data_IF_413961548450
#
_entry.id   IF_413961548450
#
_cell.length_a   1.000
_cell.length_b   1.000
_cell.length_c   1.000
_cell.angle_alpha   90.00
_cell.angle_beta   90.00
_cell.angle_gamma   90.00
#
_symmetry.space_group_name_H-M   'P 1'
#
loop_
_entity.id
_entity.type
_entity.pdbx_description
1 polymer ?
#
# COMPACT_ATOMS: atom_id res chain seq x y z
N UNK A 1 -50.02 80.54 -55.46
CA UNK A 1 -48.91 79.73 -54.89
C UNK A 1 -48.43 79.44 -53.57
N UNK A 2 -48.21 80.58 -52.87
CA UNK A 2 -48.05 80.55 -51.34
C UNK A 2 -48.84 79.80 -50.53
N UNK A 3 -50.15 80.15 -50.49
CA UNK A 3 -50.91 79.27 -49.90
C UNK A 3 -51.64 78.16 -50.00
N UNK A 4 -51.29 76.91 -51.06
CA UNK A 4 -51.02 76.14 -50.68
C UNK A 4 -49.75 75.11 -50.46
N UNK A 5 -49.00 75.56 -50.08
CA UNK A 5 -47.59 75.14 -49.61
C UNK A 5 -47.90 74.92 -48.20
N UNK A 6 -48.53 76.47 -47.95
CA UNK A 6 -48.58 76.64 -46.64
C UNK A 6 -49.61 75.11 -45.90
N UNK A 7 -50.48 74.64 -46.73
CA UNK A 7 -50.86 73.59 -46.06
C UNK A 7 -50.48 72.62 -46.28
N UNK A 8 -49.94 72.04 -46.94
CA UNK A 8 -49.06 70.82 -47.54
C UNK A 8 -48.55 70.54 -46.00
N UNK A 9 -47.78 71.58 -45.35
CA UNK A 9 -46.59 71.21 -44.68
C UNK A 9 -47.27 71.35 -43.31
N UNK A 10 -48.73 71.75 -42.90
CA UNK A 10 -49.36 71.78 -41.69
C UNK A 10 -49.97 70.13 -41.61
N UNK A 11 -50.49 69.92 -42.95
CA UNK A 11 -50.74 68.38 -43.29
C UNK A 11 -50.08 67.14 -43.12
N UNK A 12 -48.58 67.57 -43.50
CA UNK A 12 -47.17 66.48 -43.12
C UNK A 12 -46.62 66.74 -41.65
N UNK A 13 -47.25 67.64 -40.96
CA UNK A 13 -46.35 68.09 -39.62
C UNK A 13 -47.67 66.72 -38.79
N UNK A 14 -49.21 67.65 -39.01
CA UNK A 14 -49.99 66.65 -37.84
C UNK A 14 -50.10 65.12 -38.44
N UNK A 15 -49.95 64.82 -39.77
CA UNK A 15 -49.83 63.15 -40.20
C UNK A 15 -48.37 62.94 -39.59
N UNK A 16 -47.32 63.63 -39.57
CA UNK A 16 -45.89 62.92 -38.54
C UNK A 16 -46.02 62.81 -37.31
N UNK A 17 -46.80 63.86 -36.43
CA UNK A 17 -46.62 64.06 -35.08
C UNK A 17 -47.67 62.71 -35.08
N UNK A 18 -48.78 62.61 -35.69
CA UNK A 18 -49.91 61.09 -35.73
C UNK A 18 -48.98 60.02 -35.25
N UNK A 19 -48.97 60.13 -36.65
CA UNK A 19 -47.66 58.95 -36.83
C UNK A 19 -46.24 58.63 -35.63
N UNK A 20 -45.66 59.17 -35.35
CA UNK A 20 -44.89 59.48 -33.81
C UNK A 20 -45.68 59.20 -32.39
N UNK A 21 -46.81 59.58 -32.37
CA UNK A 21 -47.34 59.20 -31.11
C UNK A 21 -47.67 58.03 -31.30
N UNK A 22 -48.30 57.38 -32.64
CA UNK A 22 -48.93 56.19 -32.92
C UNK A 22 -48.19 55.26 -32.50
N UNK A 23 -46.82 55.50 -33.30
CA UNK A 23 -45.43 54.56 -33.12
C UNK A 23 -45.08 54.72 -31.54
N UNK A 24 -45.18 55.55 -30.56
CA UNK A 24 -44.73 55.54 -29.15
C UNK A 24 -45.67 54.58 -28.32
N UNK A 25 -46.94 54.59 -28.84
CA UNK A 25 -47.91 54.45 -27.90
C UNK A 25 -47.95 52.58 -28.31
N UNK A 26 -47.64 51.98 -29.43
CA UNK A 26 -47.26 50.71 -29.77
C UNK A 26 -46.28 50.24 -29.55
N UNK A 27 -45.02 50.84 -29.21
CA UNK A 27 -43.27 50.33 -28.35
C UNK A 27 -44.19 50.49 -26.93
N UNK A 28 -45.13 50.78 -26.45
CA UNK A 28 -45.41 50.57 -24.70
C UNK A 28 -46.13 49.87 -24.19
N UNK A 29 -46.90 48.57 -25.50
CA UNK A 29 -47.52 47.70 -25.45
C UNK A 29 -46.91 46.23 -25.38
N UNK A 30 -46.00 46.39 -26.02
CA UNK A 30 -44.57 45.03 -26.38
C UNK A 30 -44.08 44.41 -25.60
N UNK A 31 -43.21 44.62 -24.61
CA UNK A 31 -42.41 44.44 -23.44
C UNK A 31 -43.25 43.43 -22.41
N UNK A 32 -44.32 42.82 -22.31
CA UNK A 32 -44.51 41.64 -21.23
C UNK A 32 -44.13 40.44 -21.83
N UNK A 33 -42.80 40.13 -21.50
CA UNK A 33 -42.78 38.70 -21.86
C UNK A 33 -43.51 37.73 -21.36
N UNK A 34 -44.24 36.58 -21.67
CA UNK A 34 -45.39 35.99 -20.94
C UNK A 34 -44.55 35.55 -19.47
N UNK A 35 -44.99 35.58 -18.84
CA UNK A 35 -44.37 35.54 -16.70
C UNK A 35 -44.72 33.90 -16.85
N UNK A 36 -43.65 32.93 -16.49
CA UNK A 36 -44.18 32.12 -16.64
C UNK A 36 -44.31 32.10 -14.64
N UNK A 37 -45.19 31.18 -14.30
CA UNK A 37 -45.67 31.07 -12.77
C UNK A 37 -45.67 29.72 -12.89
N UNK A 38 -45.49 29.46 -11.75
CA UNK A 38 -45.21 27.67 -11.34
C UNK A 38 -46.16 27.96 -10.25
N UNK A 39 -46.82 26.88 -9.84
CA UNK A 39 -47.23 26.66 -8.38
C UNK A 39 -46.50 26.17 -7.31
N UNK A 40 -46.70 26.47 -6.09
CA UNK A 40 -46.04 25.74 -4.94
C UNK A 40 -46.51 24.63 -4.94
N UNK A 41 -46.17 23.23 -4.65
CA UNK A 41 -46.28 22.03 -4.97
C UNK A 41 -45.73 21.40 -3.89
N UNK A 42 -46.40 20.07 -3.01
CA UNK A 42 -45.62 19.47 -2.28
C UNK A 42 -44.99 17.86 -3.16
N UNK A 43 -44.09 17.91 -2.46
CA UNK A 43 -43.02 16.66 -3.75
C UNK A 43 -41.82 16.13 -2.71
N UNK A 44 -41.69 15.16 -3.34
CA UNK A 44 -39.92 14.68 -3.05
C UNK A 44 -39.15 15.36 -3.43
N UNK A 45 -37.92 15.43 -2.62
CA UNK A 45 -36.67 16.22 -2.93
C UNK A 45 -35.86 15.60 -2.31
N UNK A 46 -34.62 15.53 -2.95
CA UNK A 46 -33.23 14.77 -2.43
C UNK A 46 -32.43 15.80 -3.51
N UNK A 47 -31.40 16.06 -2.46
CA UNK A 47 -30.18 16.78 -2.22
C UNK A 47 -29.29 15.29 -2.63
N UNK A 48 -28.35 15.45 -3.93
CA UNK A 48 -27.33 14.52 -4.34
C UNK A 48 -26.21 14.97 -5.03
N UNK A 49 -25.17 14.28 -5.06
CA UNK A 49 -23.92 14.79 -5.51
C UNK A 49 -23.22 13.57 -6.46
N UNK A 50 -23.45 14.32 -7.77
CA UNK A 50 -23.19 12.96 -9.22
C UNK A 50 -21.62 13.22 -8.82
N UNK A 51 -21.27 11.72 -9.18
CA UNK A 51 -19.55 11.79 -9.54
C UNK A 51 -19.32 10.69 -10.52
N UNK A 52 -18.56 10.89 -11.07
CA UNK A 52 -17.83 9.43 -12.01
C UNK A 52 -17.21 8.69 -11.16
N UNK A 53 -16.76 7.54 -11.44
CA UNK A 53 -16.07 6.75 -10.81
C UNK A 53 -15.52 4.97 -12.00
N UNK A 54 -14.62 4.37 -11.41
CA UNK A 54 -14.23 2.92 -11.84
C UNK A 54 -14.92 2.47 -10.91
N UNK A 55 -15.35 0.99 -11.29
CA UNK A 55 -15.27 -0.27 -10.60
C UNK A 55 -13.61 -0.96 -10.36
N UNK A 56 -13.98 -1.35 -8.99
CA UNK A 56 -12.56 -2.10 -8.83
C UNK A 56 -13.08 -3.19 -8.08
N UNK A 57 -12.24 -4.25 -7.78
CA UNK A 57 -12.22 -5.13 -6.89
C UNK A 57 -11.60 -4.87 -5.34
N UNK A 58 -12.33 -6.04 -4.64
CA UNK A 58 -11.89 -5.87 -3.25
C UNK A 58 -10.40 -5.63 -2.58
N UNK A 59 -9.91 -6.65 -3.63
CA UNK A 59 -8.68 -6.80 -3.59
C UNK A 59 -7.80 -7.15 -4.53
N UNK A 60 -6.55 -6.36 -5.42
CA UNK A 60 -5.79 -7.03 -6.39
C UNK A 60 -4.65 -7.34 -6.13
N UNK A 61 -4.10 -8.56 -6.33
CA UNK A 61 -2.45 -9.06 -6.01
C UNK A 61 -2.03 -9.10 -7.18
N UNK A 62 -0.77 -8.73 -7.15
CA UNK A 62 0.37 -9.00 -8.10
C UNK A 62 1.10 -9.49 -7.62
N UNK A 63 1.35 -11.44 -8.28
CA UNK A 63 1.59 -12.71 -7.87
C UNK A 63 3.64 -12.93 -8.70
N UNK A 64 4.22 -12.54 -8.28
CA UNK A 64 5.19 -12.38 -8.40
C UNK A 64 6.24 -13.76 -7.69
N UNK A 65 6.96 -14.36 -8.76
CA UNK A 65 7.74 -15.79 -8.33
C UNK A 65 8.94 -15.02 -7.33
N UNK A 66 9.49 -15.51 -6.59
CA UNK A 66 10.59 -15.93 -5.47
C UNK A 66 11.76 -16.60 -6.48
N UNK A 67 11.82 -17.57 -6.74
CA UNK A 67 12.47 -18.31 -7.56
C UNK A 67 12.87 -17.55 -9.27
N UNK A 68 13.88 -18.06 -10.07
CA UNK A 68 14.25 -17.42 -10.99
C UNK A 68 13.98 -18.76 -12.07
N UNK A 69 14.09 -18.57 -13.07
CA UNK A 69 13.88 -20.03 -14.16
C UNK A 69 12.94 -20.15 -15.09
N UNK A 70 12.40 -21.18 -15.97
CA UNK A 70 11.54 -21.60 -17.36
C UNK A 70 10.33 -21.37 -16.78
N UNK A 71 9.30 -21.28 -17.05
CA UNK A 71 7.57 -21.58 -16.84
C UNK A 71 7.52 -22.81 -17.44
N UNK A 72 7.53 -23.87 -16.79
CA UNK A 72 6.98 -24.98 -17.37
C UNK A 72 5.50 -25.29 -17.24
N UNK A 73 5.32 -25.14 -15.91
CA UNK A 73 3.85 -25.54 -16.04
C UNK A 73 3.16 -24.00 -15.71
N UNK A 74 1.57 -23.53 -16.52
CA UNK A 74 1.00 -22.36 -16.26
C UNK A 74 -0.78 -22.81 -16.41
N UNK A 75 -1.51 -23.54 -15.37
CA UNK A 75 -2.80 -24.37 -15.31
C UNK A 75 -3.67 -23.23 -15.38
N UNK A 76 -3.73 -21.95 -14.90
CA UNK A 76 -4.57 -21.21 -15.13
C UNK A 76 -4.54 -20.07 -16.21
N UNK A 77 -5.68 -19.65 -16.88
CA UNK A 77 -5.49 -19.02 -18.15
C UNK A 77 -7.00 -17.94 -17.36
N UNK A 78 -6.53 -16.33 -18.61
CA UNK A 78 -7.58 -15.39 -17.70
C UNK A 78 -9.14 -15.31 -17.58
N UNK A 79 -9.27 -14.94 -16.23
CA UNK A 79 -11.25 -15.33 -16.22
C UNK A 79 -10.76 -16.77 -15.83
N UNK A 80 -10.29 -17.80 -15.32
CA UNK A 80 -9.80 -18.65 -14.29
C UNK A 80 -10.44 -18.54 -12.92
N UNK A 81 -10.67 -19.32 -12.14
CA UNK A 81 -11.28 -19.23 -10.59
C UNK A 81 -10.30 -19.93 -10.15
N UNK A 82 -9.36 -19.33 -9.26
CA UNK A 82 -8.41 -20.23 -8.51
C UNK A 82 -8.34 -19.44 -6.82
N UNK A 83 -8.55 -21.25 -6.20
CA UNK A 83 -8.86 -21.09 -4.59
C UNK A 83 -7.03 -20.61 -4.10
N UNK A 84 -7.51 -20.21 -2.70
CA UNK A 84 -6.47 -20.38 -2.11
C UNK A 84 -5.13 -21.39 -1.90
N UNK A 85 -4.43 -21.37 -2.16
CA UNK A 85 -3.00 -23.16 -2.18
C UNK A 85 -3.20 -23.98 -3.62
N UNK A 86 -3.87 -23.65 -4.44
CA UNK A 86 -3.75 -23.64 -5.85
C UNK A 86 -2.49 -23.18 -6.89
N UNK A 87 -2.04 -24.32 -7.53
CA UNK A 87 -0.75 -24.01 -8.29
C UNK A 87 -0.67 -23.32 -9.43
N UNK A 88 -0.70 -21.84 -9.46
CA UNK A 88 -0.75 -20.84 -10.46
C UNK A 88 0.50 -21.18 -11.80
N UNK A 89 1.84 -21.07 -11.21
CA UNK A 89 2.69 -21.50 -11.73
C UNK A 89 3.73 -22.80 -11.07
N UNK A 90 4.44 -23.22 -12.76
CA UNK A 90 5.82 -24.13 -12.10
C UNK A 90 6.92 -23.82 -12.57
N UNK A 91 7.84 -23.17 -12.24
CA UNK A 91 9.48 -23.50 -13.11
C UNK A 91 10.10 -24.55 -13.14
N UNK A 92 10.89 -24.62 -13.85
CA UNK A 92 12.15 -25.71 -13.63
C UNK A 92 12.85 -25.89 -12.57
N UNK A 93 12.66 -26.75 -11.87
CA UNK A 93 13.33 -26.90 -10.65
C UNK A 93 14.63 -27.56 -10.57
N UNK A 94 15.29 -28.03 -11.82
CA UNK A 94 16.67 -28.91 -12.29
C UNK A 94 17.69 -28.05 -11.57
N UNK A 95 17.43 -26.79 -11.72
CA UNK A 95 19.38 -25.66 -11.54
C UNK A 95 18.73 -26.13 -9.62
N UNK A 96 17.60 -25.83 -8.87
CA UNK A 96 17.40 -25.28 -7.48
C UNK A 96 17.72 -26.79 -6.80
N UNK A 97 16.94 -27.62 -7.50
CA UNK A 97 17.61 -29.15 -7.45
C UNK A 97 18.54 -29.73 -6.77
N UNK A 98 19.50 -28.78 -7.55
CA UNK A 98 21.03 -29.63 -7.83
C UNK A 98 21.69 -28.66 -6.77
N UNK A 99 21.15 -27.54 -6.65
CA UNK A 99 21.65 -26.56 -4.78
C UNK A 99 21.40 -27.21 -3.93
N UNK A 100 19.85 -28.07 -3.72
CA UNK A 100 19.70 -28.87 -2.58
C UNK A 100 20.29 -29.95 -2.20
N UNK A 101 20.68 -30.64 -3.60
CA UNK A 101 21.62 -31.67 -3.74
C UNK A 101 23.17 -31.55 -2.61
N UNK A 102 23.60 -30.46 -3.80
CA UNK A 102 25.06 -29.89 -3.31
C UNK A 102 24.60 -30.09 -1.70
N UNK A 103 23.83 -29.10 -1.22
CA UNK A 103 23.74 -28.57 0.55
C UNK A 103 23.68 -29.61 1.15
N UNK A 104 23.02 -30.92 0.64
CA UNK A 104 22.51 -32.15 1.18
C UNK A 104 24.35 -32.94 1.48
N UNK A 105 24.82 -32.84 0.24
CA UNK A 105 26.63 -33.49 0.63
C UNK A 105 27.15 -32.31 1.47
N UNK A 106 26.95 -31.29 1.34
CA UNK A 106 27.92 -30.65 2.62
C UNK A 106 27.59 -30.91 3.55
N UNK A 107 26.50 -30.80 3.97
CA UNK A 107 25.52 -31.12 5.72
C UNK A 107 26.11 -32.60 6.04
N UNK A 108 26.28 -33.50 5.38
CA UNK A 108 26.79 -34.92 5.35
C UNK A 108 28.42 -34.75 5.73
N UNK A 109 29.16 -33.98 5.09
CA UNK A 109 30.63 -33.86 4.80
C UNK A 109 31.33 -32.85 6.30
N UNK A 110 30.42 -31.78 6.85
CA UNK A 110 30.49 -31.02 8.38
C UNK A 110 29.95 -31.99 9.64
N UNK A 111 28.99 -32.94 9.03
CA UNK A 111 28.13 -33.83 10.38
C UNK A 111 29.65 -34.78 10.43
N UNK A 112 30.04 -35.64 9.65
CA UNK A 112 30.95 -36.15 9.45
C UNK A 112 32.66 -36.01 10.40
N UNK A 113 32.90 -34.18 10.17
CA UNK A 113 33.82 -33.41 10.46
C UNK A 113 33.64 -33.83 11.98
N UNK A 114 32.29 -33.02 12.69
CA UNK A 114 32.00 -32.82 13.63
C UNK A 114 32.17 -34.29 14.45
N UNK A 115 31.83 -35.38 13.88
CA UNK A 115 31.63 -36.82 14.44
C UNK A 115 33.53 -36.74 14.82
N UNK A 116 33.78 -36.73 13.97
CA UNK A 116 35.54 -37.12 13.86
C UNK A 116 36.46 -36.39 14.56
N UNK A 117 35.53 -34.85 15.22
CA UNK A 117 36.53 -33.73 16.35
C UNK A 117 36.20 -34.38 17.78
N UNK A 118 35.00 -34.82 17.61
CA UNK A 118 34.17 -35.72 18.84
C UNK A 118 35.02 -36.80 19.20
N UNK A 119 34.70 -37.82 18.43
CA UNK A 119 36.11 -38.95 18.90
C UNK A 119 37.46 -38.35 19.38
N UNK A 120 37.86 -37.57 18.48
CA UNK A 120 39.82 -37.47 19.03
C UNK A 120 39.41 -36.79 19.94
N UNK A 121 38.32 -36.03 20.75
CA UNK A 121 38.06 -35.19 22.03
C UNK A 121 38.07 -36.69 23.09
N UNK A 122 37.08 -37.25 22.84
CA UNK A 122 36.91 -38.28 23.51
C UNK A 122 38.26 -39.32 23.46
N UNK A 123 39.03 -40.26 22.92
CA UNK A 123 39.82 -40.29 22.80
C UNK A 123 41.20 -39.17 23.93
N UNK A 124 41.39 -38.51 23.46
CA UNK A 124 41.91 -37.16 24.55
C UNK A 124 42.07 -37.19 25.78
N UNK A 125 40.19 -37.22 26.26
CA UNK A 125 39.97 -37.15 27.46
C UNK A 125 40.09 -38.65 28.07
N UNK A 126 40.71 -40.01 27.62
CA UNK A 126 40.62 -40.90 28.04
C UNK A 126 42.03 -41.35 27.84
N UNK A 127 42.57 -40.77 27.62
CA UNK A 127 44.24 -40.64 27.55
C UNK A 127 44.75 -39.88 28.73
N UNK A 128 44.11 -38.49 28.50
CA UNK A 128 44.51 -37.93 30.19
C UNK A 128 44.36 -38.56 31.16
N UNK A 129 43.24 -38.82 31.41
CA UNK A 129 42.91 -39.86 32.58
C UNK A 129 43.43 -41.22 32.83
N UNK A 130 43.93 -41.95 32.11
CA UNK A 130 45.04 -42.99 31.85
C UNK A 130 46.11 -42.28 33.00
N UNK A 131 46.63 -41.35 31.96
CA UNK A 131 47.68 -40.64 32.15
C UNK A 131 48.24 -39.86 33.75
N UNK A 132 46.99 -39.43 34.15
CA UNK A 132 46.74 -39.16 35.23
C UNK A 132 46.93 -40.23 36.56
N UNK A 133 46.05 -41.01 36.21
CA UNK A 133 46.05 -42.18 37.21
C UNK A 133 47.29 -42.93 37.57
N UNK A 134 48.09 -42.96 36.79
CA UNK A 134 49.41 -43.62 35.98
C UNK A 134 50.48 -42.82 37.05
N UNK A 135 50.24 -41.31 36.54
CA UNK A 135 50.99 -40.35 37.62
C UNK A 135 51.17 -39.84 39.02
N UNK A 136 49.57 -40.33 39.16
CA UNK A 136 48.99 -39.95 40.60
C UNK A 136 50.14 -41.51 41.49
N UNK A 137 49.62 -42.80 40.77
CA UNK A 137 50.20 -43.66 41.68
C UNK A 137 51.89 -44.00 41.44
N UNK A 138 52.40 -43.26 40.23
CA UNK A 138 53.76 -42.87 40.56
C UNK A 138 54.48 -42.15 42.14
N UNK A 139 53.56 -40.79 41.90
CA UNK A 139 54.15 -40.01 43.09
C UNK A 139 53.82 -40.44 44.28
N UNK A 140 52.59 -40.92 44.82
CA UNK A 140 52.38 -41.96 45.62
C UNK A 140 53.16 -42.61 46.38
N UNK A 141 53.84 -43.78 45.26
CA UNK A 141 55.26 -44.56 45.84
C UNK A 141 56.51 -43.89 45.55
N UNK A 142 56.43 -42.79 44.84
CA UNK A 142 57.66 -42.06 45.05
C UNK A 142 57.84 -41.45 46.81
N UNK A 143 56.83 -40.80 46.94
CA UNK A 143 56.48 -40.14 48.10
C UNK A 143 56.96 -40.95 49.09
N UNK A 144 56.14 -41.87 49.39
CA UNK A 144 56.76 -43.60 50.48
C UNK A 144 57.97 -43.65 50.28
N UNK A 145 58.69 -43.82 49.04
CA UNK A 145 60.10 -44.23 48.96
C UNK A 145 61.04 -43.00 49.41
N UNK A 146 60.71 -41.77 49.27
CA UNK A 146 61.17 -40.53 49.71
C UNK A 146 61.55 -40.76 51.44
N UNK A 147 59.87 -40.66 51.85
CA UNK A 147 59.90 -40.79 53.33
C UNK A 147 60.42 -41.87 54.25
N UNK A 148 60.46 -43.14 53.43
CA UNK A 148 61.00 -44.23 54.52
C UNK A 148 62.94 -43.70 54.33
N UNK A 149 63.33 -43.57 53.12
CA UNK A 149 64.66 -43.22 52.80
C UNK A 149 65.34 -41.76 53.41
N UNK A 150 64.77 -41.14 53.71
CA UNK A 150 65.06 -39.87 54.64
C UNK A 150 64.72 -40.07 56.24
N UNK A 151 63.98 -41.23 56.90
CA UNK A 151 63.69 -41.33 57.69
C UNK A 151 65.17 -42.15 58.20
N UNK A 152 65.71 -43.13 57.06
CA UNK A 152 66.69 -43.97 57.47
C UNK A 152 68.12 -43.25 57.33
N UNK A 153 68.16 -42.32 57.21
CA UNK A 153 68.75 -41.38 56.28
C UNK A 153 69.29 -40.65 58.40
N UNK A 154 67.85 -39.89 58.88
CA UNK A 154 68.35 -39.23 59.96
C UNK A 154 68.50 -40.18 61.05
N UNK A 155 67.86 -41.45 60.87
CA UNK A 155 68.33 -42.75 61.95
C UNK A 155 70.12 -42.80 61.89
N UNK A 156 70.11 -42.86 60.69
CA UNK A 156 72.20 -42.84 60.28
C UNK A 156 72.81 -42.02 60.74
N UNK A 157 72.48 -40.31 60.96
CA UNK A 157 72.93 -39.71 61.36
C UNK A 157 72.69 -39.50 62.77
N UNK A 158 71.81 -39.51 63.39
CA UNK A 158 72.28 -40.17 64.74
C UNK A 158 72.25 -41.13 65.19
N UNK A 159 72.71 -41.96 65.04
CA UNK A 159 73.71 -42.86 65.66
C UNK A 159 74.94 -43.03 64.93
N UNK A 160 75.60 -41.96 64.16
CA UNK A 160 76.61 -41.27 63.91
C UNK A 160 77.37 -40.38 64.79
N UNK A 161 76.73 -39.39 65.01
CA UNK A 161 76.55 -38.96 66.38
C UNK A 161 76.50 -39.58 67.66
N UNK A 162 76.38 -40.50 67.99
CA UNK A 162 76.77 -41.36 68.91
C UNK A 162 77.79 -42.46 68.68
N UNK A 163 78.68 -42.24 67.96
CA UNK A 163 79.65 -43.51 67.34
C UNK A 163 79.12 -44.39 67.07
N UNK A 164 77.97 -45.36 66.79
CA UNK A 164 77.56 -46.16 66.37
C UNK A 164 77.07 -46.99 64.95
N UNK A 165 77.81 -46.10 64.48
CA UNK A 165 77.78 -46.19 62.95
C UNK A 165 79.10 -45.77 62.27
N UNK A 166 79.38 -46.60 60.87
CA UNK A 166 80.15 -46.04 60.31
C UNK A 166 79.83 -44.58 59.39
N UNK A 167 81.08 -43.50 58.63
CA UNK A 167 80.93 -42.46 57.70
C UNK A 167 80.01 -42.82 57.06
N UNK A 168 80.40 -43.95 56.49
CA UNK A 168 80.62 -44.61 55.20
C UNK A 168 79.14 -45.25 55.20
N UNK A 169 78.24 -45.81 56.25
CA UNK A 169 76.59 -46.24 56.45
C UNK A 169 75.62 -45.10 56.17
N UNK A 170 75.88 -43.62 56.56
CA UNK A 170 75.67 -42.57 57.00
C UNK A 170 75.57 -41.86 55.48
N UNK A 171 76.85 -42.04 54.83
CA UNK A 171 76.87 -40.94 53.39
C UNK A 171 76.11 -42.32 52.70
N UNK A 172 75.89 -43.58 52.29
CA UNK A 172 74.96 -44.31 51.79
C UNK A 172 73.51 -44.22 51.62
N UNK A 173 73.30 -43.76 52.99
CA UNK A 173 71.94 -43.82 53.57
C UNK A 173 70.92 -42.13 53.01
N UNK A 174 72.32 -41.20 52.86
CA UNK A 174 72.09 -39.95 52.79
C UNK A 174 72.05 -39.94 51.37
N UNK A 175 73.17 -40.41 50.37
CA UNK A 175 72.80 -40.45 48.92
C UNK A 175 71.49 -41.44 48.58
N UNK A 176 70.91 -42.09 48.99
CA UNK A 176 69.41 -42.94 49.35
C UNK A 176 68.58 -41.63 49.39
N UNK A 177 68.63 -41.16 50.36
CA UNK A 177 67.40 -39.81 50.67
C UNK A 177 67.25 -38.79 49.44
N UNK A 178 68.73 -38.43 48.77
CA UNK A 178 68.73 -37.84 47.37
C UNK A 178 68.26 -38.01 46.66
N UNK A 179 68.55 -39.58 46.11
CA UNK A 179 67.74 -39.83 45.49
C UNK A 179 66.51 -40.43 44.96
N UNK A 180 66.70 -40.64 46.64
CA UNK A 180 64.78 -40.98 46.26
C UNK A 180 64.02 -39.31 46.58
N UNK A 181 64.56 -38.63 46.61
CA UNK A 181 64.24 -37.38 47.36
C UNK A 181 64.35 -36.65 45.53
N UNK A 182 65.09 -36.26 44.45
CA UNK A 182 64.96 -36.40 43.20
C UNK A 182 63.81 -37.24 42.49
N UNK A 183 63.88 -38.53 42.58
CA UNK A 183 62.40 -38.98 41.97
C UNK A 183 61.33 -38.71 42.20
N UNK A 184 61.55 -38.12 43.60
CA UNK A 184 59.97 -37.52 44.23
C UNK A 184 59.73 -36.23 42.90
N UNK A 185 60.45 -35.71 43.08
CA UNK A 185 60.35 -34.26 42.12
C UNK A 185 60.48 -34.53 41.19
N UNK A 186 60.61 -35.40 40.11
CA UNK A 186 60.63 -35.85 38.82
C UNK A 186 59.08 -36.18 38.57
N UNK A 187 58.60 -37.07 39.78
CA UNK A 187 57.26 -38.02 39.86
C UNK A 187 56.08 -36.10 39.73
N UNK A 188 56.71 -35.74 40.66
CA UNK A 188 55.79 -34.39 40.82
C UNK A 188 55.79 -32.93 39.61
N UNK A 189 57.04 -33.06 38.93
CA UNK A 189 57.06 -32.58 37.54
C UNK A 189 56.35 -33.37 36.71
N UNK A 190 55.93 -34.37 36.66
CA UNK A 190 54.89 -35.41 35.51
C UNK A 190 53.65 -35.00 35.56
N UNK A 191 53.07 -34.88 37.18
CA UNK A 191 51.86 -34.42 37.09
C UNK A 191 51.63 -32.72 36.54
N UNK A 192 52.38 -31.48 37.04
CA UNK A 192 52.42 -30.42 36.38
C UNK A 192 52.28 -30.69 34.85
N UNK A 193 53.37 -31.50 34.02
CA UNK A 193 53.39 -31.73 32.76
C UNK A 193 51.58 -31.91 32.27
N UNK A 194 51.11 -32.64 32.68
CA UNK A 194 49.52 -33.24 32.65
C UNK A 194 48.92 -32.04 32.76
N UNK A 195 48.78 -31.06 33.50
CA UNK A 195 48.00 -29.62 33.39
C UNK A 195 48.37 -28.78 31.68
N UNK A 196 49.61 -29.52 31.13
CA UNK A 196 49.69 -28.45 29.93
C UNK A 196 49.20 -29.33 28.84
N UNK A 197 48.67 -30.92 29.40
CA UNK A 197 47.51 -31.53 28.45
C UNK A 197 46.21 -31.08 28.63
N UNK A 198 45.79 -30.83 29.43
CA UNK A 198 44.65 -30.53 29.69
C UNK A 198 44.38 -28.58 28.90
N UNK A 199 45.17 -27.68 28.73
CA UNK A 199 44.68 -27.05 27.64
C UNK A 199 44.97 -27.79 26.45
N UNK A 200 45.84 -28.40 25.86
CA UNK A 200 45.89 -28.79 24.43
C UNK A 200 44.32 -29.74 24.50
N UNK A 201 43.71 -30.26 25.72
CA UNK A 201 42.20 -30.73 25.80
C UNK A 201 41.28 -29.73 25.23
N UNK A 202 41.25 -28.32 26.00
CA UNK A 202 40.71 -27.30 25.90
C UNK A 202 40.29 -27.05 24.08
N UNK A 203 41.97 -27.00 23.85
CA UNK A 203 41.87 -26.63 22.45
C UNK A 203 40.84 -27.85 21.35
N UNK A 204 40.49 -28.83 21.95
CA UNK A 204 40.17 -29.97 21.07
C UNK A 204 38.44 -29.58 21.52
N UNK A 205 38.10 -29.37 23.05
CA UNK A 205 36.69 -28.62 22.61
C UNK A 205 36.36 -27.32 21.57
N UNK A 206 37.06 -26.24 21.62
CA UNK A 206 37.14 -25.72 20.59
C UNK A 206 37.35 -26.02 19.46
N UNK A 207 37.94 -27.20 18.99
CA UNK A 207 37.36 -27.59 17.29
C UNK A 207 36.31 -28.32 17.03
N UNK A 208 35.79 -28.94 18.38
CA UNK A 208 33.92 -29.40 18.24
C UNK A 208 33.35 -28.86 18.27
N UNK A 209 33.71 -27.22 19.38
CA UNK A 209 32.61 -25.94 18.96
C UNK A 209 32.37 -25.82 17.61
N UNK A 210 33.87 -25.15 16.94
CA UNK A 210 34.01 -25.00 15.51
C UNK A 210 33.02 -25.86 14.60
N UNK A 211 33.69 -26.32 14.39
CA UNK A 211 32.91 -28.24 13.74
C UNK A 211 31.25 -28.04 13.87
N UNK A 212 30.69 -27.55 15.42
CA UNK A 212 29.36 -27.42 15.13
C UNK A 212 28.64 -26.38 14.97
N UNK A 213 29.54 -25.42 15.08
CA UNK A 213 29.13 -24.10 14.09
C UNK A 213 28.88 -24.31 12.72
N UNK A 214 29.95 -25.10 11.94
CA UNK A 214 29.77 -24.89 10.84
C UNK A 214 28.72 -26.13 10.31
N UNK A 215 28.09 -27.22 10.97
CA UNK A 215 27.27 -28.20 10.84
C UNK A 215 26.25 -27.21 10.78
N UNK A 216 25.89 -26.17 11.56
CA UNK A 216 24.64 -25.55 12.01
C UNK A 216 24.58 -24.01 10.45
N UNK A 217 25.92 -23.83 10.22
CA UNK A 217 26.05 -22.86 9.05
C UNK A 217 25.88 -23.40 7.68
N UNK A 218 26.00 -25.07 7.46
CA UNK A 218 25.24 -26.07 6.26
C UNK A 218 24.13 -26.04 6.37
N UNK A 219 23.24 -26.68 7.59
CA UNK A 219 22.31 -26.61 7.41
C UNK A 219 20.87 -25.41 7.34
N UNK A 220 21.57 -24.21 8.07
CA UNK A 220 20.98 -23.39 7.37
C UNK A 220 21.01 -22.70 5.57
N UNK A 221 22.68 -23.03 5.28
CA UNK A 221 22.13 -22.74 4.00
C UNK A 221 21.51 -24.03 3.06
N UNK A 222 21.24 -25.35 3.50
CA UNK A 222 20.44 -25.77 2.89
C UNK A 222 19.20 -25.95 3.32
N UNK A 223 18.24 -25.10 4.08
CA UNK A 223 17.18 -24.62 4.59
C UNK A 223 16.91 -23.99 3.01
N UNK A 224 17.83 -22.77 2.95
CA UNK A 224 17.81 -22.05 2.40
C UNK A 224 17.52 -22.03 0.84
N UNK A 225 18.22 -23.14 0.36
CA UNK A 225 17.70 -24.44 -1.27
C UNK A 225 16.92 -24.66 -0.99
N UNK A 226 16.46 -25.38 -0.70
CA UNK A 226 15.18 -25.87 0.25
C UNK A 226 14.04 -25.03 0.07
N UNK A 227 14.08 -23.45 0.19
CA UNK A 227 13.07 -23.04 0.23
C UNK A 227 12.86 -22.16 -0.82
N UNK A 228 14.29 -21.93 -1.80
CA UNK A 228 14.44 -21.58 -3.17
C UNK A 228 13.72 -22.50 -3.93
N UNK A 229 13.92 -23.72 -3.86
CA UNK A 229 12.99 -25.24 -4.39
C UNK A 229 11.48 -24.98 -4.16
N UNK A 230 10.79 -24.79 -3.29
CA UNK A 230 9.72 -24.70 -2.95
C UNK A 230 9.32 -23.42 -3.50
N UNK A 231 10.05 -22.59 -3.41
CA UNK A 231 9.44 -21.39 -4.45
C UNK A 231 9.77 -21.45 -5.99
N UNK A 232 9.43 -22.70 -6.59
CA UNK A 232 9.27 -22.72 -8.14
C UNK A 232 8.39 -22.82 -8.12
N UNK A 233 7.55 -23.37 -6.85
CA UNK A 233 6.00 -23.88 -7.51
C UNK A 233 5.38 -22.68 -6.41
N UNK A 234 4.52 -21.25 -7.77
CA UNK A 234 3.90 -20.76 -7.12
C UNK A 234 2.13 -20.97 -6.95
N UNK A 235 2.05 -20.54 -5.46
CA UNK A 235 0.59 -21.09 -5.05
C UNK A 235 0.09 -19.41 -5.07
N UNK A 236 -1.46 -19.68 -5.32
CA UNK A 236 -2.56 -18.51 -4.89
C UNK A 236 -2.29 -18.11 -3.49
N UNK A 237 -2.47 -17.10 -2.86
CA UNK A 237 -2.39 -16.24 -1.71
C UNK A 237 -3.91 -16.11 -0.95
N UNK A 238 -4.82 -16.15 -1.96
CA UNK A 238 -6.10 -15.48 -1.94
C UNK A 238 -7.10 -16.34 -2.59
N UNK A 239 -8.20 -16.59 -2.64
CA UNK A 239 -9.37 -17.37 -3.25
C UNK A 239 -9.25 -15.76 -4.41
N UNK A 240 -10.12 -16.11 -5.75
CA UNK A 240 -9.63 -15.04 -6.14
C UNK A 240 -10.00 -15.41 -8.05
N UNK A 241 -9.90 -14.69 -9.09
CA UNK A 241 -9.98 -14.96 -10.50
C UNK A 241 -8.67 -14.08 -10.95
N UNK A 242 -8.12 -15.06 -11.97
CA UNK A 242 -7.08 -14.26 -12.74
C UNK A 242 -7.74 -13.13 -13.40
N UNK A 243 -6.79 -12.11 -13.42
CA UNK A 243 -7.12 -10.39 -13.98
C UNK A 243 -6.69 -10.58 -14.65
N UNK A 244 -5.03 -10.45 -14.59
CA UNK A 244 -4.49 -10.40 -15.93
C UNK A 244 -3.07 -11.70 -15.94
N UNK A 245 -2.60 -12.21 -17.39
CA UNK A 245 -1.46 -13.30 -17.19
C UNK A 245 -0.79 -11.81 -17.95
N UNK A 246 0.63 -12.27 -17.33
CA UNK A 246 1.88 -11.14 -18.11
C UNK A 246 3.05 -12.53 -18.71
N UNK A 247 2.68 -13.85 -18.40
CA UNK A 247 3.90 -15.10 -18.63
C UNK A 247 3.21 -15.79 -19.68
N UNK A 248 3.91 -16.77 -20.24
CA UNK A 248 4.01 -17.59 -20.99
C UNK A 248 4.89 -19.32 -20.91
N UNK A 249 3.88 -20.08 -20.74
CA UNK A 249 4.74 -21.24 -21.01
C UNK A 249 6.22 -21.62 -21.52
N UNK A 250 7.29 -21.65 -21.41
CA UNK A 250 9.03 -21.54 -21.82
C UNK A 250 9.19 -19.88 -21.53
N UNK A 251 8.54 -18.93 -20.86
CA UNK A 251 9.26 -18.15 -20.81
C UNK A 251 10.35 -18.12 -19.48
N UNK A 252 11.59 -17.10 -19.70
CA UNK A 252 12.44 -16.61 -18.58
C UNK A 252 11.82 -15.79 -18.27
N UNK A 253 11.67 -16.50 -16.52
CA UNK A 253 11.36 -15.50 -15.23
C UNK A 253 12.70 -14.99 -14.54
N UNK A 254 12.56 -13.88 -13.49
CA UNK A 254 13.62 -13.28 -13.04
C UNK A 254 12.73 -13.26 -11.47
N UNK A 255 13.94 -13.35 -10.42
CA UNK A 255 12.95 -13.33 -9.01
C UNK A 255 12.79 -11.93 -8.80
N UNK A 256 12.15 -11.81 -7.92
CA UNK A 256 11.67 -10.37 -7.41
C UNK A 256 12.48 -10.28 -6.13
N UNK A 257 13.39 -11.51 -5.70
CA UNK A 257 14.18 -10.92 -4.55
C UNK A 257 15.54 -10.26 -4.71
N UNK A 258 15.91 -11.04 -6.09
CA UNK A 258 17.49 -11.19 -6.52
C UNK A 258 17.60 -9.52 -7.17
N UNK A 259 16.39 -9.69 -7.97
CA UNK A 259 16.54 -8.38 -8.82
C UNK A 259 16.34 -6.66 -8.32
N UNK A 260 16.95 -5.71 -8.40
CA UNK A 260 16.60 -4.57 -7.81
C UNK A 260 14.82 -3.67 -8.83
N UNK A 261 14.93 -4.56 -9.79
CA UNK A 261 13.59 -3.97 -10.17
C UNK A 261 12.01 -4.82 -10.07
N UNK A 262 12.49 -5.80 -9.04
CA UNK A 262 10.98 -6.06 -8.07
C UNK A 262 10.46 -6.91 -8.86
N UNK A 263 11.25 -8.08 -9.65
CA UNK A 263 10.64 -9.08 -10.05
C UNK A 263 9.69 -9.39 -11.49
N UNK A 264 9.60 -9.89 -12.15
CA UNK A 264 7.96 -10.36 -13.52
C UNK A 264 7.18 -10.44 -12.03
N UNK A 265 6.33 -9.65 -12.82
CA UNK A 265 4.59 -9.69 -12.43
C UNK A 265 4.28 -11.21 -13.20
N UNK A 266 3.75 -12.36 -12.48
CA UNK A 266 3.08 -13.63 -13.45
C UNK A 266 1.97 -13.20 -13.72
N UNK A 267 1.20 -12.84 -12.96
CA UNK A 267 -0.28 -12.69 -13.36
C UNK A 267 -0.62 -12.08 -11.92
N UNK A 268 -2.23 -11.21 -12.10
CA UNK A 268 -2.59 -10.63 -10.81
C UNK A 268 -3.78 -11.25 -10.52
N UNK A 269 -4.25 -11.61 -9.49
CA UNK A 269 -5.45 -12.35 -8.94
C UNK A 269 -6.45 -11.16 -8.51
N UNK A 270 -7.79 -11.02 -8.17
CA UNK A 270 -8.83 -10.13 -8.20
C UNK A 270 -9.61 -11.06 -7.80
N UNK A 271 -9.68 -10.79 -6.08
CA UNK A 271 -10.65 -10.97 -5.16
C UNK A 271 -12.21 -10.28 -5.54
N UNK A 272 -13.31 -10.99 -6.33
CA UNK A 272 -14.53 -9.96 -6.98
C UNK A 272 -15.67 -10.83 -5.66
N UNK A 273 -15.27 -11.25 -4.30
CA UNK A 273 -16.12 -11.39 -3.45
C UNK A 273 -17.05 -9.89 -3.17
N UNK A 274 -16.43 -9.04 -3.46
CA UNK A 274 -17.03 -7.53 -2.88
C UNK A 274 -16.73 -6.91 -4.12
N UNK A 275 -17.79 -5.79 -4.83
CA UNK A 275 -17.12 -4.94 -5.51
C UNK A 275 -17.38 -3.93 -5.06
N UNK A 276 -16.44 -2.72 -5.42
CA UNK A 276 -16.50 -1.47 -5.32
C UNK A 276 -16.41 -0.63 -5.74
N UNK A 277 -16.68 0.71 -5.86
CA UNK A 277 -16.26 2.21 -7.19
C UNK A 277 -15.89 2.88 -5.97
N UNK A 278 -14.95 4.01 -6.84
CA UNK A 278 -13.39 4.79 -6.93
C UNK A 278 -14.10 5.81 -7.16
N UNK A 279 -15.10 6.76 -6.63
CA UNK A 279 -15.82 7.77 -7.39
C UNK A 279 -14.91 8.92 -7.05
N UNK A 280 -14.61 9.74 -8.09
CA UNK A 280 -14.17 11.23 -7.75
C UNK A 280 -15.36 12.32 -7.88
N UNK A 281 -15.08 12.29 -6.26
CA UNK A 281 -16.25 13.85 -5.87
C UNK A 281 -15.47 14.84 -5.71
N UNK A 282 -15.64 16.17 -6.70
CA UNK A 282 -15.41 17.50 -6.56
C UNK A 282 -15.37 18.40 -5.60
N UNK A 283 -14.07 19.10 -4.69
CA UNK A 283 -13.98 19.66 -3.80
C UNK A 283 -15.06 20.19 -3.33
N UNK A 284 -15.79 21.01 -4.32
CA UNK A 284 -17.07 21.66 -3.95
C UNK A 284 -18.01 21.20 -3.13
N UNK A 285 -18.08 19.78 -3.50
CA UNK A 285 -19.54 18.78 -3.24
C UNK A 285 -18.97 17.72 -2.05
N UNK A 286 -17.65 17.99 -1.68
CA UNK A 286 -16.91 16.79 -0.82
C UNK A 286 -17.60 16.79 0.85
N UNK A 287 -17.75 17.92 1.04
CA UNK A 287 -18.39 18.23 2.45
C UNK A 287 -19.74 17.85 2.74
N UNK A 288 -20.51 17.70 1.66
CA UNK A 288 -22.05 17.09 1.97
C UNK A 288 -21.97 15.45 1.70
N UNK A 289 -20.93 14.92 1.34
CA UNK A 289 -20.76 13.24 1.69
C UNK A 289 -20.36 12.56 3.35
N UNK A 290 -21.21 11.97 3.51
CA UNK A 290 -20.43 11.14 5.08
C UNK A 290 -20.56 9.84 4.03
N UNK A 291 -19.73 9.42 5.28
CA UNK A 291 -20.32 7.76 5.46
C UNK A 291 -21.97 7.25 5.63
N UNK A 292 -21.45 5.67 5.14
CA UNK A 292 -23.23 5.30 5.43
C UNK A 292 -24.22 5.67 4.03
N UNK A 293 -24.37 6.60 3.39
CA UNK A 293 -24.90 7.27 2.63
C UNK A 293 -25.12 6.49 1.73
N UNK A 294 -26.55 6.12 0.50
CA UNK A 294 -27.03 5.52 0.20
C UNK A 294 -26.36 6.32 -1.22
N UNK A 295 -25.92 5.29 -2.67
CA UNK A 295 -26.01 5.88 -3.88
C UNK A 295 -26.55 4.67 -4.75
N UNK A 296 -26.97 5.32 -5.93
CA UNK A 296 -27.83 4.95 -7.08
C UNK A 296 -26.36 4.71 -8.13
N UNK A 297 -26.16 3.80 -8.90
CA UNK A 297 -25.25 3.60 -9.15
C UNK A 297 -25.63 3.06 -11.20
N UNK A 298 -25.15 3.87 -11.47
CA UNK A 298 -25.21 2.95 -13.50
C UNK A 298 -23.59 2.95 -13.86
N UNK A 299 -23.64 1.55 -14.98
CA UNK A 299 -22.90 1.56 -15.45
C UNK A 299 -23.26 1.90 -16.64
N UNK A 300 -22.07 2.16 -17.60
CA UNK A 300 -22.67 2.46 -19.01
C UNK A 300 -22.63 1.02 -19.67
N UNK A 301 -21.86 -0.12 -19.17
CA UNK A 301 -22.33 -1.61 -19.96
C UNK A 301 -23.48 -2.03 -19.83
N UNK A 302 -24.36 -1.38 -19.00
CA UNK A 302 -25.44 -2.18 -18.54
C UNK A 302 -26.65 -0.72 -18.45
N UNK A 303 -26.90 -0.30 -19.61
CA UNK A 303 -27.76 0.99 -19.78
C UNK A 303 -29.34 0.66 -19.18
N UNK A 304 -30.16 1.37 -18.34
CA UNK A 304 -31.28 1.30 -17.70
C UNK A 304 -31.16 0.71 -16.70
N UNK A 305 -29.91 0.27 -16.04
CA UNK A 305 -30.14 -0.75 -14.86
C UNK A 305 -29.37 0.68 -13.42
N UNK A 306 -30.27 0.44 -12.75
CA UNK A 306 -29.63 1.15 -11.37
C UNK A 306 -29.15 0.04 -10.40
N UNK A 307 -27.63 0.01 -9.79
CA UNK A 307 -27.47 -1.09 -8.79
C UNK A 307 -27.30 -0.02 -7.73
N UNK A 308 -27.76 -0.58 -6.50
CA UNK A 308 -27.56 0.24 -5.02
C UNK A 308 -26.31 0.50 -4.59
N UNK A 309 -25.28 1.18 -4.12
CA UNK A 309 -24.44 1.11 -3.14
C UNK A 309 -24.64 2.03 -1.83
N UNK A 310 -23.40 1.86 -1.15
CA UNK A 310 -23.25 2.31 -0.18
C UNK A 310 -21.89 2.69 0.17
N UNK A 311 -21.62 4.56 0.73
CA UNK A 311 -20.25 5.40 0.81
C UNK A 311 -19.49 4.29 2.25
N UNK A 312 -18.62 3.82 1.87
CA UNK A 312 -17.83 3.05 3.11
C UNK A 312 -16.38 3.60 3.35
N UNK A 313 -16.01 4.62 2.54
CA UNK A 313 -14.99 5.54 2.56
C UNK A 313 -14.65 6.50 1.55
N UNK A 314 -14.29 7.79 2.54
CA UNK A 314 -14.19 8.74 2.06
C UNK A 314 -12.31 9.17 1.95
N UNK A 315 -11.43 9.38 0.94
CA UNK A 315 -10.55 9.62 1.15
C UNK A 315 -10.12 10.90 2.16
N UNK A 316 -9.06 10.92 2.42
CA UNK A 316 -9.07 12.28 3.43
C UNK A 316 -7.74 13.29 3.10
N UNK A 317 -7.41 12.93 1.45
CA UNK A 317 -6.53 13.76 0.71
C UNK A 317 -6.70 13.80 -0.58
N UNK A 318 -7.04 14.88 -1.07
CA UNK A 318 -7.86 15.02 -2.45
C UNK A 318 -6.39 15.11 -3.29
N UNK A 319 -6.51 14.60 -4.51
CA UNK A 319 -5.75 14.16 -5.82
C UNK A 319 -6.04 15.55 -6.20
N UNK A 320 -5.08 16.12 -7.51
CA UNK A 320 -5.58 17.13 -8.38
C UNK A 320 -5.00 16.78 -9.57
N UNK A 321 -6.05 16.44 -10.41
CA UNK A 321 -5.97 16.21 -11.77
C UNK A 321 -6.30 17.31 -12.63
N UNK A 322 -5.67 17.76 -13.91
CA UNK A 322 -5.55 19.15 -14.35
C UNK A 322 -6.42 20.00 -13.92
N UNK A 323 -5.53 20.74 -12.82
CA UNK A 323 -5.60 21.73 -12.27
C UNK A 323 -6.99 21.80 -11.14
N UNK A 324 -8.03 20.62 -10.78
CA UNK A 324 -9.64 20.31 -10.70
C UNK A 324 -8.89 19.22 -9.17
N UNK A 325 -9.07 19.55 -8.24
CA UNK A 325 -9.11 19.27 -6.78
C UNK A 325 -10.17 18.06 -6.72
N UNK A 326 -10.17 16.82 -6.95
CA UNK A 326 -11.04 15.67 -6.39
C UNK A 326 -10.78 14.66 -4.98
N UNK A 327 -11.59 14.38 -4.57
CA UNK A 327 -11.82 13.11 -3.49
C UNK A 327 -12.02 11.76 -3.66
N UNK A 328 -11.57 10.74 -3.80
CA UNK A 328 -12.34 9.46 -4.01
C UNK A 328 -12.40 9.09 -2.94
N UNK A 329 -13.86 8.80 -2.79
CA UNK A 329 -14.77 7.84 -2.67
C UNK A 329 -15.17 6.60 -2.44
N UNK A 330 -15.12 5.57 -1.63
CA UNK A 330 -14.89 4.17 -1.90
C UNK A 330 -16.78 4.03 -1.79
N UNK A 331 -17.40 3.37 -2.69
CA UNK A 331 -18.89 3.03 -2.45
C UNK A 331 -18.64 1.54 -2.86
N UNK A 332 -19.36 0.54 -1.42
CA UNK A 332 -19.50 -0.69 -1.90
C UNK A 332 -21.12 -0.85 -2.67
N UNK A 333 -21.09 -1.98 -3.74
CA UNK A 333 -22.09 -2.17 -4.18
C UNK A 333 -22.52 -3.43 -3.61
N UNK A 334 -24.04 -3.19 -3.50
CA UNK A 334 -24.95 -3.76 -2.96
C UNK A 334 -25.94 -4.85 -3.55
N UNK A 335 -25.89 -5.89 -3.29
CA UNK A 335 -27.08 -6.71 -4.42
C UNK A 335 -26.49 -8.15 -5.65
N UNK A 336 -27.36 -8.22 -6.24
CA UNK A 336 -27.06 -8.90 -7.42
C UNK A 336 -25.82 -8.27 -8.56
N UNK A 337 -25.52 -7.11 -8.62
CA UNK A 337 -24.71 -6.34 -9.24
C UNK A 337 -23.42 -6.60 -9.26
N UNK A 338 -22.77 -7.93 -8.14
CA UNK A 338 -21.74 -7.61 -7.97
C UNK A 338 -20.93 -9.13 -8.86
N UNK A 339 -22.00 -9.72 -9.11
CA UNK A 339 -22.33 -10.38 -10.36
C UNK A 339 -21.85 -10.07 -11.63
N UNK A 340 -22.34 -8.71 -11.86
CA UNK A 340 -22.40 -8.00 -13.42
C UNK A 340 -21.31 -7.18 -13.48
N UNK A 341 -21.05 -6.16 -12.69
CA UNK A 341 -19.86 -5.55 -12.57
C UNK A 341 -19.02 -6.27 -12.74
N UNK A 342 -18.01 -5.68 -13.27
CA UNK A 342 -16.41 -6.19 -13.83
C UNK A 342 -15.50 -4.56 -13.50
N UNK A 343 -13.78 -5.22 -12.94
CA UNK A 343 -12.92 -4.09 -12.42
C UNK A 343 -12.70 -3.26 -13.35
N UNK A 344 -12.20 -2.23 -13.45
CA UNK A 344 -11.98 -1.07 -14.60
C UNK A 344 -13.11 -0.59 -15.31
N UNK A 345 -14.27 -0.78 -15.40
CA UNK A 345 -15.55 -0.65 -15.99
C UNK A 345 -15.94 1.05 -15.01
N UNK A 346 -16.17 1.64 -16.20
CA UNK A 346 -16.91 3.05 -16.15
C UNK A 346 -18.43 3.23 -15.00
N UNK A 347 -18.42 3.64 -14.10
CA UNK A 347 -19.87 3.91 -13.15
C UNK A 347 -19.86 5.08 -13.25
N UNK A 348 -21.34 5.58 -13.21
CA UNK A 348 -22.13 6.83 -12.75
C UNK A 348 -22.53 6.66 -11.74
N UNK A 349 -21.99 7.51 -10.50
CA UNK A 349 -22.56 7.37 -9.04
C UNK A 349 -23.29 8.57 -8.62
N UNK A 350 -24.24 8.60 -8.11
CA UNK A 350 -25.44 9.71 -7.55
C UNK A 350 -25.34 9.42 -6.05
N UNK A 351 -24.86 9.80 -5.16
CA UNK A 351 -24.56 9.45 -3.79
C UNK A 351 -26.11 10.70 -3.78
N UNK A 352 -26.60 9.93 -2.26
CA UNK A 352 -27.55 10.82 -1.79
C UNK A 352 -27.44 11.36 -0.57
N UNK A 353 -27.24 12.49 -0.60
CA UNK A 353 -27.16 13.67 0.43
C UNK A 353 -27.90 13.64 1.62
N UNK A 354 -29.32 14.12 1.07
CA UNK A 354 -30.65 13.95 1.95
C UNK A 354 -31.69 13.96 1.04
N UNK A 355 -32.77 13.09 1.96
CA UNK A 355 -34.05 13.23 0.97
C UNK A 355 -35.09 13.22 2.24
N UNK A 356 -35.82 14.01 1.18
CA UNK A 356 -37.34 14.25 2.59
C UNK A 356 -38.35 14.16 1.31
N UNK A 357 -39.64 13.26 1.71
CA UNK A 357 -40.82 12.44 1.31
C UNK A 357 -41.67 13.30 0.93
N UNK A 358 -41.70 14.84 1.24
CA UNK A 358 -42.69 16.37 1.43
C UNK A 358 -42.13 17.06 1.93
N UNK A 359 -42.05 17.88 0.59
CA UNK A 359 -41.61 19.37 0.73
C UNK A 359 -42.18 20.42 0.20
N UNK A 360 -42.31 21.16 0.34
CA UNK A 360 -42.98 22.60 -0.59
C UNK A 360 -41.68 22.92 -1.19
N UNK A 361 -42.28 22.49 -2.77
CA UNK A 361 -40.99 22.97 -3.67
C UNK A 361 -41.74 24.21 -4.63
N UNK A 362 -40.77 24.83 -4.97
CA UNK A 362 -40.84 25.98 -6.18
C UNK A 362 -39.78 25.56 -6.96
N UNK A 363 -39.61 26.24 -8.16
CA UNK A 363 -38.10 25.83 -8.90
C UNK A 363 -37.25 26.96 -8.71
N UNK A 364 -36.35 26.26 -8.62
CA UNK A 364 -34.94 27.22 -7.96
C UNK A 364 -34.86 28.85 -9.01
N UNK A 365 -35.53 28.84 -10.04
CA UNK A 365 -35.41 30.03 -10.62
C UNK A 365 -36.80 31.38 -9.88
N UNK A 366 -37.30 30.78 -9.56
CA UNK A 366 -38.03 31.57 -8.46
C UNK A 366 -37.56 32.11 -7.29
N UNK A 367 -36.78 31.86 -7.16
CA UNK A 367 -36.08 31.73 -5.67
C UNK A 367 -34.80 33.22 -5.76
N UNK A 368 -34.73 34.29 -5.33
CA UNK A 368 -33.73 35.43 -5.87
C UNK A 368 -33.55 36.32 -4.14
N UNK A 369 -31.99 36.40 -4.18
CA UNK A 369 -31.12 36.60 -3.13
C UNK A 369 -31.28 38.35 -3.59
N UNK A 370 -32.16 38.72 -1.91
CA UNK A 370 -31.68 40.16 -1.78
C UNK A 370 -31.41 40.27 -0.67
N UNK A 371 -29.98 41.49 -0.36
CA UNK A 371 -28.92 41.30 0.51
C UNK A 371 -28.74 40.26 1.34
N UNK A 372 -28.44 39.18 0.64
CA UNK A 372 -27.85 38.23 1.31
C UNK A 372 -29.75 37.07 2.18
N UNK A 373 -30.55 37.43 1.80
CA UNK A 373 -31.93 36.71 2.08
C UNK A 373 -32.48 36.54 1.05
N UNK A 374 -33.21 35.05 1.18
CA UNK A 374 -34.16 34.45 0.08
C UNK A 374 -35.31 35.05 0.05
N UNK A 375 -35.87 35.45 -1.38
CA UNK A 375 -37.21 35.68 -1.17
C UNK A 375 -37.91 35.16 -2.36
N UNK A 376 -39.23 35.56 -2.74
CA UNK A 376 -39.87 34.79 -3.74
C UNK A 376 -41.25 35.92 -4.12
N UNK A 377 -41.32 35.56 -5.30
CA UNK A 377 -42.57 36.87 -5.54
C UNK A 377 -43.68 35.66 -5.83
N UNK A 378 -44.81 36.24 -5.24
CA UNK A 378 -46.09 35.25 -5.22
C UNK A 378 -46.68 36.50 -5.71
N UNK A 379 -48.01 36.01 -7.01
CA UNK A 379 -48.46 36.57 -7.42
C UNK A 379 -49.83 36.59 -6.69
N UNK A 380 -50.32 37.09 -6.42
CA UNK A 380 -51.74 37.13 -6.01
C UNK A 380 -52.99 37.48 -7.39
N UNK A 381 -54.23 36.87 -7.07
CA UNK A 381 -55.33 36.55 -8.02
C UNK A 381 -55.72 38.11 -8.67
N UNK A 382 -55.48 39.05 -7.63
CA UNK A 382 -55.95 40.68 -8.03
C UNK A 382 -54.61 40.62 -8.90
N UNK A 383 -53.78 40.73 -9.40
CA UNK A 383 -52.11 40.59 -10.63
C UNK A 383 -51.13 41.47 -9.91
N UNK A 384 -51.19 41.54 -8.20
CA UNK A 384 -50.50 42.36 -7.82
C UNK A 384 -48.99 41.30 -6.96
N UNK A 385 -47.91 41.52 -7.05
CA UNK A 385 -46.60 40.90 -6.48
C UNK A 385 -46.11 41.26 -5.16
N UNK A 386 -46.35 40.52 -4.87
CA UNK A 386 -45.74 40.53 -3.17
C UNK A 386 -44.44 40.00 -2.67
N UNK A 387 -43.19 40.34 -2.65
CA UNK A 387 -41.90 39.86 -2.27
C UNK A 387 -42.56 39.23 -0.88
N UNK A 388 -42.03 38.19 -0.69
CA UNK A 388 -42.42 37.12 0.28
C UNK A 388 -41.24 36.48 0.76
N UNK A 389 -40.30 36.92 2.16
CA UNK A 389 -39.30 36.39 2.76
C UNK A 389 -39.76 34.75 2.75
N UNK A 390 -38.26 33.97 2.61
CA UNK A 390 -38.32 32.50 2.77
C UNK A 390 -37.47 32.00 3.07
N UNK A 391 -37.71 30.87 3.86
CA UNK A 391 -36.57 30.30 4.58
C UNK A 391 -36.00 28.86 3.43
N UNK A 392 -35.12 28.43 3.08
CA UNK A 392 -35.28 27.36 2.13
C UNK A 392 -33.85 26.44 2.81
N UNK A 393 -34.09 25.32 2.52
CA UNK A 393 -33.28 24.06 3.31
C UNK A 393 -32.94 22.84 1.42
N UNK A 394 -32.80 22.49 1.29
CA UNK A 394 -32.86 21.37 0.19
C UNK A 394 -32.85 22.24 -1.26
N UNK A 395 -32.19 21.88 -1.79
CA UNK A 395 -32.50 22.46 -3.48
C UNK A 395 -31.23 20.89 -4.06
N UNK A 396 -31.95 20.51 -5.42
CA UNK A 396 -31.77 19.35 -6.67
C UNK A 396 -31.17 20.15 -7.63
N UNK A 397 -31.17 21.70 -7.24
CA UNK A 397 -30.71 22.68 -8.20
C UNK A 397 -31.70 22.58 -9.71
N UNK A 398 -33.29 22.05 -9.90
CA UNK A 398 -34.31 22.57 -10.41
C UNK A 398 -35.37 22.99 -10.11
N UNK A 399 -35.11 22.40 -8.39
CA UNK A 399 -36.25 22.75 -7.10
C UNK A 399 -36.01 23.20 -5.98
N UNK A 400 -36.54 24.02 -5.65
CA UNK A 400 -35.61 24.48 -3.63
C UNK A 400 -36.68 24.41 -2.83
N UNK A 401 -36.80 23.66 -2.29
CA UNK A 401 -37.64 23.30 -0.26
C UNK A 401 -37.50 24.77 0.09
N UNK A 402 -38.97 24.84 0.09
CA UNK A 402 -39.19 26.02 1.24
C UNK A 402 -39.73 25.94 2.58
N UNK A 403 -38.63 25.76 3.90
CA UNK A 403 -39.33 25.87 4.78
C UNK A 403 -40.19 26.41 5.65
N UNK A 404 -40.47 28.14 5.49
CA UNK A 404 -40.95 28.73 6.11
C UNK A 404 -41.21 29.99 4.52
N UNK A 405 -42.69 30.37 4.90
CA UNK A 405 -43.04 31.74 4.09
C UNK A 405 -43.86 31.82 2.80
N UNK A 406 -44.07 30.17 2.78
CA UNK A 406 -45.56 30.06 1.42
C UNK A 406 -46.49 29.31 1.80
N UNK A 407 -47.50 29.32 1.69
CA UNK A 407 -48.17 28.22 1.58
C UNK A 407 -48.73 26.88 0.23
N UNK A 408 -48.93 25.70 0.25
CA UNK A 408 -49.24 25.11 -0.42
C UNK A 408 -50.29 25.91 -1.74
N UNK A 409 -50.18 25.60 -2.77
CA UNK A 409 -51.27 26.32 -4.06
C UNK A 409 -50.91 27.50 -3.91
N UNK A 410 -50.23 28.08 -3.60
CA UNK A 410 -49.76 29.87 -4.24
C UNK A 410 -48.94 29.58 -5.03
N UNK A 411 -49.39 30.43 -6.08
CA UNK A 411 -48.74 30.83 -7.52
C UNK A 411 -47.58 31.95 -6.92
N UNK A 412 -46.43 31.49 -7.85
CA UNK A 412 -44.68 32.07 -7.53
C UNK A 412 -44.22 32.69 -9.19
N UNK A 413 -43.91 33.63 -9.51
CA UNK A 413 -43.86 34.23 -10.70
C UNK A 413 -41.76 33.58 -10.83
N UNK A 414 -41.84 32.61 -11.49
CA UNK A 414 -40.62 32.52 -12.17
C UNK A 414 -39.77 33.50 -12.82
N UNK A 415 -38.76 33.90 -12.66
CA UNK A 415 -38.14 34.74 -13.75
C UNK A 415 -36.70 33.77 -14.87
N UNK A 416 -37.32 33.85 -15.74
CA UNK A 416 -36.71 33.61 -16.91
C UNK A 416 -34.99 33.99 -16.51
N UNK A 417 -33.91 33.49 -16.25
CA UNK A 417 -32.62 33.67 -15.63
C UNK A 417 -31.94 34.76 -15.88
N UNK A 418 -32.02 35.61 -15.65
CA UNK A 418 -30.67 36.76 -15.24
C UNK A 418 -29.53 36.37 -15.27
N UNK A 419 -29.12 35.30 -16.23
CA UNK A 419 -27.74 34.88 -17.03
C UNK A 419 -27.50 36.13 -18.17
N UNK A 420 -27.85 36.75 -18.18
CA UNK A 420 -27.80 37.81 -18.97
C UNK A 420 -26.15 37.99 -18.73
N UNK A 421 -25.14 37.42 -19.48
CA UNK A 421 -23.95 37.66 -19.66
C UNK A 421 -23.77 38.91 -19.72
N UNK A 422 -22.40 39.10 -18.58
CA UNK A 422 -22.32 40.85 -18.20
C UNK A 422 -20.82 40.95 -19.35
N UNK A 423 -21.28 39.95 -20.68
CA UNK A 423 -20.24 40.17 -21.84
C UNK A 423 -20.66 40.69 -22.83
N UNK A 424 -21.52 41.44 -22.79
CA UNK A 424 -22.32 42.49 -24.12
C UNK A 424 -22.39 43.81 -24.12
N UNK A 425 -21.56 44.03 -23.14
CA UNK A 425 -21.40 45.86 -23.13
C UNK A 425 -19.98 46.16 -23.05
N UNK A 426 -19.50 45.99 -24.03
CA UNK A 426 -17.97 45.94 -24.80
C UNK A 426 -17.83 46.79 -26.50
N UNK A 427 -18.40 47.79 -26.65
CA UNK A 427 -18.17 48.57 -27.87
C UNK A 427 -17.13 47.86 -28.84
N UNK A 428 -17.15 47.90 -30.10
CA UNK A 428 -16.76 47.56 -31.31
C UNK A 428 -15.97 48.93 -32.07
N UNK A 429 -14.32 49.08 -31.40
CA UNK A 429 -13.85 49.79 -32.31
C UNK A 429 -13.91 50.29 -33.90
N UNK A 430 -14.61 50.41 -34.26
CA UNK A 430 -14.24 50.18 -35.99
C UNK A 430 -13.06 50.74 -36.23
N UNK A 431 -12.46 49.69 -37.53
CA UNK A 431 -11.26 50.19 -38.59
C UNK A 431 -10.09 50.26 -38.25
N UNK A 432 -9.63 48.96 -38.49
CA UNK A 432 -7.85 48.92 -38.78
C UNK A 432 -7.30 47.37 -39.45
N UNK A 433 -7.11 48.10 -41.06
CA UNK A 433 -6.89 46.88 -41.93
C UNK A 433 -5.12 46.18 -41.28
N UNK A 434 -5.59 44.72 -42.07
CA UNK A 434 -4.11 44.55 -41.15
C UNK A 434 -3.17 44.70 -42.13
N UNK A 435 -2.25 44.87 -41.17
CA UNK A 435 -0.37 45.12 -41.75
C UNK A 435 0.39 44.05 -41.67
N UNK A 436 0.69 42.93 -43.06
CA UNK A 436 1.86 41.92 -42.55
C UNK A 436 2.84 42.78 -42.29
N UNK A 437 3.15 41.75 -41.48
CA UNK A 437 4.78 41.83 -40.82
C UNK A 437 5.80 40.74 -42.05
N UNK A 438 5.51 41.32 -42.77
CA UNK A 438 7.50 40.61 -43.67
C UNK A 438 8.40 39.66 -42.70
N UNK A 439 8.96 38.99 -43.21
CA UNK A 439 9.95 38.07 -42.61
C UNK A 439 10.96 38.81 -43.13
N UNK A 440 12.18 38.78 -42.77
CA UNK A 440 13.96 38.67 -42.87
C UNK A 440 14.24 37.66 -42.90
N UNK A 441 14.79 37.11 -43.72
CA UNK A 441 15.48 35.91 -44.25
C UNK A 441 16.56 35.81 -43.24
N UNK A 442 17.07 34.24 -43.44
CA UNK A 442 18.42 33.35 -43.61
C UNK A 442 19.64 33.93 -43.04
N UNK A 443 20.39 33.15 -42.21
CA UNK A 443 21.65 33.76 -41.99
C UNK A 443 22.26 31.67 -41.78
N UNK A 444 22.97 31.28 -42.48
CA UNK A 444 23.87 30.28 -42.36
C UNK A 444 25.03 30.67 -41.58
N UNK A 445 25.64 29.62 -40.80
CA UNK A 445 27.25 28.98 -40.65
C UNK A 445 26.62 28.14 -39.12
N UNK A 446 27.28 27.09 -38.98
CA UNK A 446 29.16 26.49 -39.35
C UNK A 446 29.82 26.35 -38.13
N UNK A 447 30.00 24.60 -37.86
CA UNK A 447 30.83 24.26 -37.49
C UNK A 447 31.85 24.45 -35.83
N UNK A 448 31.38 22.94 -35.50
CA UNK A 448 32.11 22.42 -35.35
C UNK A 448 31.76 21.07 -34.16
#
# INVERSE_FOLDING_TARGET
MKKAIIGIVVVALVAGGGYYAWTRRAGAEADKAPEVTAKVERGPIRMIVAATGRVVSNLDVDIKCKASGAVVKLPFDVSDTAKKGDLLVELDPVDELRVVHQGEVRLSASKANLEIAQQELAVAVRVLETDRQKAAAALQAAQVRAADARAKADRMKQLLEKHLTSQEEYDTAETAASTSGTDLISATVKIEELKTQEIALELKRQAVALAKAQVEADEISLSIAQDRHRDTKVEAPIDGIVAVRNVQIGQIISSGISNVGGGTTVLTLSDLSRIFILASVDESQIGKVRLDQEADITADAFPGRTFQGKVVRIATRGINLSNVVTFEVKIEVIGEARTLLRPEMTANVVIIVSRKDSALLVPSEAVFLRKGKPFVQVARDDGTREESPVETDLTDGTKTEITRGLAEGQTVVVQPGGAESRWSNGQRPQGGAPRNPMFPGAGKRGGK
#
